data_IF_106569295058
#
_entry.id   IF_106569295058
#
_cell.length_a   1.000
_cell.length_b   1.000
_cell.length_c   1.000
_cell.angle_alpha   90.00
_cell.angle_beta   90.00
_cell.angle_gamma   90.00
#
_symmetry.space_group_name_H-M   'P 1'
#
loop_
_entity.id
_entity.type
_entity.pdbx_description
1 polymer ?
#
# COMPACT_ATOMS: atom_id res chain seq x y z
N UNK A 1 -9.24 -17.88 25.35
CA UNK A 1 -8.38 -16.55 24.32
C UNK A 1 -7.48 -16.56 25.11
N UNK A 2 -5.86 -16.57 24.09
CA UNK A 2 -4.80 -16.31 24.71
C UNK A 2 -4.31 -15.08 24.17
N UNK A 3 -3.59 -14.32 25.19
CA UNK A 3 -3.05 -12.93 24.81
C UNK A 3 -1.42 -13.25 24.98
N UNK A 4 -0.66 -13.03 23.51
CA UNK A 4 0.52 -12.51 23.89
C UNK A 4 0.89 -11.42 23.57
N UNK A 5 1.93 -10.67 24.09
CA UNK A 5 2.43 -9.70 23.67
C UNK A 5 4.22 -10.08 22.92
N UNK A 6 4.87 -9.70 22.37
CA UNK A 6 6.01 -9.53 21.68
C UNK A 6 6.49 -8.26 21.51
N UNK A 7 8.02 -7.84 21.42
CA UNK A 7 8.49 -7.09 21.29
C UNK A 7 9.34 -7.23 20.11
N UNK A 8 9.43 -6.45 19.70
CA UNK A 8 10.08 -6.28 18.12
C UNK A 8 10.94 -5.07 17.53
N UNK A 9 12.05 -5.25 17.21
CA UNK A 9 12.97 -4.05 16.26
C UNK A 9 12.22 -3.48 15.46
N UNK A 10 12.82 -2.68 14.21
CA UNK A 10 12.02 -2.62 13.50
C UNK A 10 12.22 -3.15 12.30
N UNK A 11 13.08 -3.88 12.06
CA UNK A 11 13.09 -5.11 11.30
C UNK A 11 12.65 -6.33 11.34
N UNK A 12 11.53 -6.49 12.51
CA UNK A 12 10.65 -7.74 13.05
C UNK A 12 11.66 -8.73 13.87
N UNK A 13 12.80 -8.40 14.31
CA UNK A 13 13.10 -9.10 14.98
C UNK A 13 12.91 -9.21 15.96
N UNK A 14 12.36 -10.45 17.18
CA UNK A 14 11.75 -10.09 18.42
C UNK A 14 13.21 -9.86 19.27
N UNK A 15 12.93 -9.01 20.36
CA UNK A 15 13.38 -8.38 20.92
C UNK A 15 13.10 -8.46 22.89
N UNK A 16 14.44 -9.18 23.32
CA UNK A 16 14.04 -9.64 24.65
C UNK A 16 13.41 -8.17 25.83
N UNK A 17 12.24 -8.10 26.56
CA UNK A 17 12.34 -6.96 27.46
C UNK A 17 13.39 -6.07 28.21
N UNK A 18 14.23 -7.45 28.62
CA UNK A 18 15.50 -6.27 29.22
C UNK A 18 16.37 -5.55 28.05
N UNK A 19 16.02 -5.66 26.80
CA UNK A 19 16.95 -5.00 25.87
C UNK A 19 15.81 -3.63 25.51
N UNK A 20 15.06 -3.39 25.68
CA UNK A 20 13.98 -2.73 25.00
C UNK A 20 14.68 -1.35 25.46
N UNK A 21 15.23 -0.49 26.60
CA UNK A 21 15.34 0.66 26.89
C UNK A 21 16.65 0.78 25.89
N UNK A 22 17.89 -0.10 25.47
CA UNK A 22 18.54 0.34 24.29
C UNK A 22 18.30 0.26 23.18
N UNK A 23 17.21 0.36 22.71
CA UNK A 23 16.47 0.50 21.37
C UNK A 23 15.96 1.71 21.33
N UNK A 24 16.44 2.24 19.67
CA UNK A 24 15.78 3.95 19.65
C UNK A 24 14.18 3.26 19.19
N UNK A 25 14.02 2.24 18.72
CA UNK A 25 12.51 1.99 17.85
C UNK A 25 12.61 0.53 18.21
N UNK A 26 11.31 0.50 18.23
CA UNK A 26 10.47 -1.05 18.45
C UNK A 26 8.88 -0.92 19.07
N UNK A 27 8.51 -2.15 18.07
CA UNK A 27 6.89 -2.48 18.65
C UNK A 27 6.76 -3.55 19.46
N UNK A 28 5.62 -2.74 20.23
CA UNK A 28 5.01 -4.01 21.26
C UNK A 28 3.35 -4.28 20.45
N UNK A 29 3.89 -5.43 20.35
CA UNK A 29 2.69 -6.31 19.19
C UNK A 29 1.44 -7.33 20.34
N UNK A 30 0.52 -7.18 19.97
CA UNK A 30 -0.40 -7.69 20.67
C UNK A 30 -0.91 -9.52 19.75
N UNK A 31 -1.40 -10.22 19.89
CA UNK A 31 -1.83 -11.41 19.39
C UNK A 31 -2.60 -11.98 20.39
N UNK A 32 -3.67 -12.09 19.90
CA UNK A 32 -5.11 -13.30 20.48
C UNK A 32 -5.35 -14.44 19.37
N UNK A 33 -5.30 -15.63 19.90
CA UNK A 33 -5.29 -16.64 19.78
C UNK A 33 -4.38 -16.54 18.45
N UNK A 34 -3.07 -16.28 18.39
CA UNK A 34 -2.17 -16.23 17.58
C UNK A 34 -2.38 -15.57 16.42
N UNK A 35 -3.33 -15.04 16.00
CA UNK A 35 -3.64 -13.65 15.18
C UNK A 35 -3.08 -12.32 15.77
N UNK A 36 -2.19 -11.42 15.26
CA UNK A 36 -1.78 -9.82 15.30
C UNK A 36 -3.24 -9.27 15.43
N UNK A 37 -3.72 -8.50 16.46
CA UNK A 37 -4.97 -7.47 16.46
C UNK A 37 -4.41 -6.16 16.23
N UNK A 38 -3.01 -5.85 16.86
CA UNK A 38 -2.63 -4.35 16.96
C UNK A 38 -1.17 -4.11 17.57
N UNK A 39 -0.35 -3.58 16.95
CA UNK A 39 0.92 -2.90 17.07
C UNK A 39 0.99 -1.57 17.83
N UNK A 40 1.85 -1.18 18.68
CA UNK A 40 1.86 -0.12 19.44
C UNK A 40 3.65 0.50 19.00
N UNK A 41 3.76 1.42 18.15
CA UNK A 41 5.14 1.41 17.86
C UNK A 41 5.37 2.60 19.18
N UNK A 42 7.13 2.35 19.09
CA UNK A 42 7.56 3.55 20.11
C UNK A 42 8.87 3.61 19.67
N UNK A 43 9.50 5.39 19.79
CA UNK A 43 10.74 5.74 19.45
C UNK A 43 11.15 6.79 20.20
N UNK A 44 12.18 6.36 20.29
CA UNK A 44 13.24 7.42 21.38
C UNK A 44 12.50 6.99 23.00
N UNK A 45 11.68 5.41 23.41
CA UNK A 45 11.00 5.16 24.40
C UNK A 45 9.56 5.81 24.61
N UNK A 46 9.38 6.90 23.48
CA UNK A 46 7.83 7.69 23.60
C UNK A 46 6.94 7.02 22.78
N UNK A 47 5.66 6.75 23.26
CA UNK A 47 4.45 6.35 22.63
C UNK A 47 4.26 7.23 20.63
N UNK A 48 4.37 6.63 19.82
CA UNK A 48 3.95 7.42 18.66
C UNK A 48 2.83 7.52 18.18
N UNK A 49 2.44 5.74 17.93
CA UNK A 49 1.42 5.61 17.47
C UNK A 49 1.23 3.89 17.37
N UNK A 50 -0.77 3.74 17.45
CA UNK A 50 -1.25 1.99 16.97
C UNK A 50 -1.51 2.08 16.21
N UNK A 51 -0.86 0.92 15.48
CA UNK A 51 -1.82 -0.30 14.49
C UNK A 51 -2.33 -1.39 14.62
N UNK A 52 -3.85 -1.47 14.13
CA UNK A 52 -5.07 -2.24 14.60
C UNK A 52 -4.78 -3.08 13.34
N UNK A 53 -4.83 -4.12 13.10
CA UNK A 53 -4.92 -5.02 12.31
C UNK A 53 -6.39 -5.77 12.26
N UNK A 54 -7.42 -5.32 11.30
CA UNK A 54 -8.51 -5.53 11.20
C UNK A 54 -8.94 -6.27 10.17
N UNK A 55 -10.63 -7.15 10.57
CA UNK A 55 -10.68 -7.41 9.32
C UNK A 55 -11.86 -6.94 7.86
N UNK A 56 -12.12 -5.89 8.14
CA UNK A 56 -12.52 -5.16 7.30
C UNK A 56 -12.89 -3.60 7.89
N UNK A 57 -13.66 -2.57 7.19
CA UNK A 57 -14.27 -1.13 7.26
C UNK A 57 -15.01 -0.99 8.48
N UNK A 58 -15.58 -2.02 9.04
CA UNK A 58 -16.67 -2.30 9.61
C UNK A 58 -16.20 -1.80 11.44
N UNK A 59 -15.09 -1.99 11.66
CA UNK A 59 -14.47 -1.87 13.17
C UNK A 59 -13.68 -0.50 13.22
N UNK A 60 -13.54 0.06 12.29
CA UNK A 60 -12.93 1.23 12.40
C UNK A 60 -13.24 2.29 13.19
N UNK A 61 -14.90 2.47 12.82
CA UNK A 61 -15.37 3.89 13.82
C UNK A 61 -15.46 3.30 15.29
N UNK A 62 -15.86 2.05 15.32
CA UNK A 62 -15.89 1.62 16.99
C UNK A 62 -14.27 2.12 17.82
N UNK A 63 -13.15 1.87 16.89
CA UNK A 63 -11.91 2.10 18.21
C UNK A 63 -11.41 3.61 17.58
N UNK A 64 -11.91 4.32 16.82
CA UNK A 64 -11.94 5.76 16.65
C UNK A 64 -12.62 6.63 17.83
N UNK A 65 -13.36 6.16 18.40
CA UNK A 65 -13.45 6.59 19.31
C UNK A 65 -12.85 6.75 20.78
N UNK A 66 -12.57 5.61 20.67
CA UNK A 66 -11.03 5.62 21.84
C UNK A 66 -9.61 6.00 21.56
N UNK A 67 -9.22 6.08 19.96
CA UNK A 67 -8.71 5.71 19.58
C UNK A 67 -8.30 6.84 18.50
N UNK A 68 -8.21 8.47 18.76
CA UNK A 68 -8.91 9.03 17.18
C UNK A 68 -7.42 9.09 16.24
N UNK A 69 -6.64 9.13 16.76
CA UNK A 69 -4.94 9.14 15.93
C UNK A 69 -4.86 7.56 15.28
N UNK A 70 -5.30 6.44 15.66
CA UNK A 70 -5.11 5.05 15.14
C UNK A 70 -5.10 5.21 13.76
N UNK A 71 -3.87 4.22 13.28
CA UNK A 71 -3.60 3.41 11.97
C UNK A 71 -4.47 2.61 11.85
N UNK A 72 -4.81 1.50 10.67
CA UNK A 72 -5.70 0.37 10.40
C UNK A 72 -5.22 0.10 9.42
N UNK A 73 -5.09 -1.68 9.28
CA UNK A 73 -4.20 -2.84 8.00
C UNK A 73 -5.19 -3.80 7.84
N UNK A 74 -5.81 -3.87 6.96
CA UNK A 74 -6.84 -4.90 6.36
C UNK A 74 -6.38 -5.34 5.21
N UNK A 75 -7.45 -6.42 4.49
CA UNK A 75 -7.20 -6.49 3.21
C UNK A 75 -9.00 -7.29 3.25
N UNK A 76 -9.19 -7.40 1.62
CA UNK A 76 -10.19 -7.82 1.24
C UNK A 76 -10.23 -7.98 -0.38
N UNK A 77 -11.15 -9.17 -0.69
CA UNK A 77 -11.40 -9.54 -1.75
C UNK A 77 -12.15 -8.48 -3.09
N UNK A 78 -11.70 -8.14 -3.99
CA UNK A 78 -12.94 -7.36 -4.88
C UNK A 78 -12.37 -7.89 -6.47
N UNK A 79 -14.03 -8.33 -7.36
CA UNK A 79 -13.52 -8.41 -8.94
C UNK A 79 -12.33 -9.25 -9.16
N UNK A 80 -11.92 -10.11 -8.04
CA UNK A 80 -10.84 -11.26 -8.07
C UNK A 80 -9.66 -10.66 -8.40
N UNK A 81 -9.58 -9.52 -7.37
CA UNK A 81 -8.25 -8.83 -6.72
C UNK A 81 -8.11 -8.90 -5.61
N UNK A 82 -7.26 -9.12 -4.63
CA UNK A 82 -7.07 -8.58 -3.44
C UNK A 82 -6.28 -7.31 -3.27
N UNK A 83 -6.98 -6.72 -2.17
CA UNK A 83 -7.00 -4.87 -2.07
C UNK A 83 -6.38 -5.10 -0.49
N UNK A 84 -5.48 -4.15 -0.27
CA UNK A 84 -5.21 -4.12 1.10
C UNK A 84 -4.75 -3.02 1.19
N UNK A 85 -5.06 -2.57 2.16
CA UNK A 85 -5.43 -0.97 2.07
C UNK A 85 -4.81 -0.72 4.04
N UNK A 86 -4.13 0.65 4.10
CA UNK A 86 -3.51 1.04 5.59
C UNK A 86 -4.44 2.64 5.44
N UNK A 87 -4.78 2.94 6.32
CA UNK A 87 -5.71 4.38 6.54
C UNK A 87 -4.82 4.55 7.92
N UNK A 88 -4.71 6.31 7.58
CA UNK A 88 -4.30 6.74 9.05
C UNK A 88 -4.92 7.98 8.70
N UNK A 89 -5.16 7.93 10.83
CA UNK A 89 -6.32 9.03 11.06
C UNK A 89 -5.84 9.71 12.35
N UNK A 90 -6.04 11.59 11.49
CA UNK A 90 -5.65 12.29 12.70
C UNK A 90 -7.06 12.66 13.68
N UNK A 91 -7.17 12.71 14.88
CA UNK A 91 -8.14 13.15 15.30
C UNK A 91 -9.70 13.01 14.84
N UNK A 92 -9.47 11.53 14.39
CA UNK A 92 -10.78 11.32 13.93
C UNK A 92 -11.06 11.70 12.57
N UNK A 93 -9.79 12.03 11.82
CA UNK A 93 -10.06 12.46 10.54
C UNK A 93 -9.02 11.62 9.60
N UNK A 94 -9.54 11.00 9.03
CA UNK A 94 -8.63 10.63 7.69
C UNK A 94 -7.49 11.02 6.65
N UNK A 95 -6.60 11.31 7.06
CA UNK A 95 -5.55 11.86 6.55
C UNK A 95 -4.96 10.89 5.03
N UNK A 96 -4.49 9.77 5.60
CA UNK A 96 -4.01 9.08 3.99
C UNK A 96 -4.95 8.07 4.07
N UNK A 97 -4.42 7.31 2.73
CA UNK A 97 -4.54 5.64 2.59
C UNK A 97 -3.48 5.35 1.96
N UNK A 98 -2.94 4.38 2.00
CA UNK A 98 -2.01 3.79 1.10
C UNK A 98 -3.28 2.32 0.58
N UNK A 99 -2.98 1.87 -0.72
CA UNK A 99 -3.70 0.95 -1.21
C UNK A 99 -3.04 -0.15 -1.85
N UNK A 100 -2.46 -1.11 -1.45
CA UNK A 100 -2.05 -2.10 -2.43
C UNK A 100 -3.10 -2.97 -3.61
N UNK A 101 -2.96 -3.37 -4.54
CA UNK A 101 -3.85 -4.34 -5.52
C UNK A 101 -2.69 -5.74 -5.99
N UNK A 102 -3.49 -6.36 -6.06
CA UNK A 102 -2.59 -7.71 -6.05
C UNK A 102 -3.87 -9.15 -6.89
N UNK A 103 -2.79 -9.60 -7.47
CA UNK A 103 -4.10 -10.67 -8.41
C UNK A 103 -4.21 -11.94 -7.23
N UNK A 104 -5.24 -12.54 -7.00
CA UNK A 104 -5.46 -13.55 -5.97
C UNK A 104 -5.20 -14.36 -6.25
N UNK A 105 -3.62 -14.88 -7.01
CA UNK A 105 -3.38 -16.53 -7.36
C UNK A 105 -2.30 -16.11 -6.80
N UNK A 106 -2.28 -17.71 -6.39
CA UNK A 106 -1.17 -18.35 -5.29
C UNK A 106 0.37 -17.34 -5.33
N UNK A 107 0.94 -16.86 -6.02
CA UNK A 107 1.61 -16.21 -6.62
C UNK A 107 1.61 -14.82 -7.45
N UNK A 108 0.25 -13.94 -6.81
CA UNK A 108 -0.40 -12.85 -7.42
C UNK A 108 0.89 -11.84 -7.68
N UNK A 109 0.88 -11.18 -8.75
CA UNK A 109 1.74 -10.36 -9.07
C UNK A 109 1.19 -9.10 -8.50
N UNK A 110 1.96 -8.43 -8.36
CA UNK A 110 1.37 -7.15 -7.68
C UNK A 110 1.18 -5.65 -9.36
N UNK A 111 0.03 -5.47 -8.72
CA UNK A 111 -0.75 -4.61 -10.02
C UNK A 111 -0.58 -3.49 -9.79
N UNK A 112 -0.91 -2.54 -9.06
CA UNK A 112 -1.02 -1.32 -8.28
C UNK A 112 -0.54 -1.02 -7.00
N UNK A 113 0.22 -0.02 -6.37
CA UNK A 113 0.39 0.84 -4.95
C UNK A 113 -0.06 1.99 -5.21
N UNK A 114 -0.76 2.97 -4.41
CA UNK A 114 -1.12 3.78 -4.63
C UNK A 114 -1.38 5.08 -3.02
N UNK A 115 -0.96 5.41 -3.00
CA UNK A 115 -1.08 6.85 -2.33
C UNK A 115 -2.16 7.62 -2.43
N UNK A 116 -3.07 7.90 -1.24
CA UNK A 116 -4.04 8.82 -1.42
C UNK A 116 -3.73 9.77 -0.27
N UNK A 117 -4.11 10.78 -0.38
CA UNK A 117 -4.38 12.11 0.65
C UNK A 117 -5.82 12.83 0.39
N UNK A 118 -6.10 13.04 2.07
CA UNK A 118 -7.32 13.55 1.95
C UNK A 118 -7.19 15.31 2.32
N UNK A 119 -7.69 16.00 1.63
CA UNK A 119 -7.65 17.37 2.38
C UNK A 119 -9.28 18.00 1.65
N UNK A 120 -9.45 18.75 2.83
CA UNK A 120 -11.18 19.55 2.73
C UNK A 120 -12.05 18.06 1.70
N UNK A 121 -11.72 16.99 2.61
CA UNK A 121 -13.16 16.12 1.82
C UNK A 121 -12.64 15.29 0.13
N UNK A 122 -11.71 16.49 0.05
CA UNK A 122 -11.12 15.95 -1.45
C UNK A 122 -10.43 14.75 -1.32
N UNK A 123 -10.04 13.72 -1.78
CA UNK A 123 -9.55 12.44 -2.22
C UNK A 123 -8.44 13.03 -3.39
N UNK A 124 -7.30 12.96 -3.00
CA UNK A 124 -5.83 13.36 -3.95
C UNK A 124 -5.03 12.65 -4.19
N UNK A 125 -5.18 11.77 -5.54
CA UNK A 125 -4.02 10.52 -5.63
C UNK A 125 -2.39 11.12 -5.54
N UNK A 126 -1.91 10.82 -5.00
CA UNK A 126 -0.42 11.78 -4.86
C UNK A 126 0.50 10.77 -5.77
N UNK A 127 0.51 9.65 -5.23
CA UNK A 127 1.47 8.85 -6.08
C UNK A 127 0.84 7.52 -6.27
N UNK A 128 1.38 7.25 -7.78
CA UNK A 128 0.91 5.45 -8.19
C UNK A 128 1.83 4.67 -8.62
N UNK A 129 1.89 3.56 -8.63
CA UNK A 129 2.48 2.77 -9.45
C UNK A 129 1.42 1.60 -9.80
N UNK A 130 1.53 1.27 -10.83
CA UNK A 130 0.96 0.29 -11.95
C UNK A 130 1.97 -0.48 -12.55
N UNK A 131 2.19 -1.77 -12.09
CA UNK A 131 3.06 -2.57 -12.99
C UNK A 131 2.23 -3.12 -13.79
N UNK A 132 2.90 -3.75 -14.93
CA UNK A 132 2.39 -5.09 -15.88
C UNK A 132 3.35 -6.31 -15.71
N UNK A 133 2.98 -7.59 -15.42
CA UNK A 133 3.64 -8.59 -15.52
C UNK A 133 2.88 -9.47 -16.34
N UNK A 134 3.69 -10.20 -17.28
CA UNK A 134 3.61 -11.58 -17.97
C UNK A 134 4.34 -12.69 -17.99
N UNK A 135 3.75 -13.80 -16.91
CA UNK A 135 4.23 -14.77 -16.58
C UNK A 135 4.91 -15.22 -14.83
N UNK A 136 4.72 -13.92 -14.46
CA UNK A 136 4.95 -13.37 -13.24
C UNK A 136 6.37 -12.67 -12.96
N UNK A 137 6.74 -12.54 -14.44
CA UNK A 137 7.75 -10.76 -14.36
C UNK A 137 7.03 -9.84 -14.76
N UNK A 138 7.58 -9.23 -14.25
CA UNK A 138 7.34 -7.36 -14.31
C UNK A 138 7.88 -7.00 -15.75
N UNK A 139 7.18 -6.53 -16.81
CA UNK A 139 7.77 -5.88 -18.18
C UNK A 139 7.90 -4.64 -17.89
N UNK A 140 6.31 -3.82 -17.44
CA UNK A 140 6.16 -2.58 -17.34
C UNK A 140 6.03 -2.05 -16.04
N UNK A 141 6.93 -0.60 -15.78
CA UNK A 141 5.74 0.11 -14.50
C UNK A 141 5.58 1.65 -15.03
N UNK A 142 4.36 2.11 -14.37
CA UNK A 142 3.63 3.42 -15.02
C UNK A 142 3.93 3.93 -13.76
N UNK A 143 4.56 5.22 -14.12
CA UNK A 143 4.75 6.67 -13.55
C UNK A 143 3.80 7.65 -13.88
N UNK A 144 3.29 8.17 -12.45
CA UNK A 144 2.30 9.23 -12.99
C UNK A 144 2.67 10.69 -12.69
N UNK A 145 2.16 11.84 -12.98
CA UNK A 145 2.45 13.26 -13.26
C UNK A 145 0.95 13.34 -11.65
N UNK A 146 1.11 14.57 -11.43
CA UNK A 146 0.26 15.48 -10.40
C UNK A 146 -1.09 15.62 -10.89
N UNK A 147 -1.57 15.38 -11.72
CA UNK A 147 -2.64 15.45 -12.94
C UNK A 147 -3.33 13.72 -13.20
N UNK A 148 -2.73 12.75 -12.76
CA UNK A 148 -2.75 11.37 -12.71
C UNK A 148 -2.67 11.31 -14.68
N UNK A 149 -1.78 11.96 -15.16
CA UNK A 149 -1.62 11.29 -16.81
C UNK A 149 -0.12 10.32 -16.33
N UNK A 150 0.41 9.55 -17.34
CA UNK A 150 1.26 8.68 -17.29
C UNK A 150 2.24 9.91 -17.85
N UNK A 151 3.29 10.15 -17.22
CA UNK A 151 4.73 10.44 -17.22
C UNK A 151 5.41 9.77 -17.94
N UNK A 152 6.10 8.91 -17.38
CA UNK A 152 6.89 7.59 -18.22
C UNK A 152 6.79 6.26 -17.74
N UNK A 153 6.83 5.36 -18.65
CA UNK A 153 6.72 3.91 -18.89
C UNK A 153 8.24 3.40 -18.53
N UNK A 154 8.48 2.51 -17.44
CA UNK A 154 10.02 1.89 -17.71
C UNK A 154 9.64 0.36 -17.98
N UNK A 155 10.94 -0.13 -18.76
CA UNK A 155 10.98 -1.41 -19.51
C UNK A 155 11.99 -1.94 -18.03
N UNK A 156 10.85 -3.03 -17.24
CA UNK A 156 11.93 -3.69 -16.25
C UNK A 156 12.81 -4.83 -16.72
N UNK A 157 12.68 -5.12 -17.78
CA UNK A 157 13.63 -6.03 -18.53
C UNK A 157 14.55 -6.13 -18.97
N UNK A 158 15.36 -6.52 -19.74
CA UNK A 158 16.48 -5.96 -20.61
C UNK A 158 16.12 -6.15 -22.02
N UNK A 159 15.20 -6.32 -22.50
CA UNK A 159 15.11 -6.08 -23.55
C UNK A 159 13.21 -4.75 -23.87
N UNK A 160 13.06 -4.97 -23.01
CA UNK A 160 12.06 -3.53 -22.77
C UNK A 160 12.71 -2.18 -22.57
N UNK A 161 12.27 -1.53 -23.37
CA UNK A 161 12.50 0.11 -23.48
C UNK A 161 11.66 0.76 -22.59
N UNK A 162 12.38 2.04 -22.38
CA UNK A 162 11.48 3.19 -21.61
C UNK A 162 11.21 3.44 -22.83
N UNK A 163 9.92 4.13 -22.43
CA UNK A 163 8.75 4.57 -23.07
C UNK A 163 8.65 6.12 -22.66
N UNK A 164 8.27 7.28 -23.52
CA UNK A 164 7.41 8.48 -22.74
C UNK A 164 6.18 8.56 -23.77
N UNK A 165 5.28 8.88 -22.47
CA UNK A 165 3.99 8.68 -23.34
C UNK A 165 3.95 9.35 -24.71
N UNK A 166 4.43 10.77 -24.77
CA UNK A 166 4.77 12.10 -25.92
C UNK A 166 5.38 11.33 -27.68
N UNK A 167 5.64 10.16 -26.85
CA UNK A 167 6.59 9.59 -28.30
C UNK A 167 5.91 8.06 -28.96
N UNK A 168 4.91 7.96 -28.15
CA UNK A 168 3.78 6.85 -28.42
C UNK A 168 2.78 7.00 -29.95
N UNK A 169 2.95 6.52 -31.06
CA UNK A 169 2.62 7.03 -32.43
C UNK A 169 2.93 8.15 -33.21
N UNK A 170 3.94 9.03 -32.47
CA UNK A 170 5.17 9.77 -33.29
C UNK A 170 6.34 9.27 -33.74
N UNK A 171 6.87 8.84 -32.50
CA UNK A 171 8.38 8.22 -32.96
C UNK A 171 8.09 6.75 -33.87
N UNK A 172 8.98 6.20 -34.52
CA UNK A 172 8.50 4.92 -35.43
C UNK A 172 9.87 3.71 -35.20
N UNK A 173 10.36 4.20 -34.07
CA UNK A 173 11.15 3.16 -33.39
C UNK A 173 10.65 3.35 -32.00
N UNK A 174 9.49 4.08 -31.57
CA UNK A 174 8.78 3.45 -30.41
C UNK A 174 8.24 2.35 -30.61
N UNK A 175 7.78 1.08 -30.06
CA UNK A 175 7.06 0.27 -30.43
C UNK A 175 5.98 -0.28 -29.46
N UNK A 176 5.83 0.52 -27.97
CA UNK A 176 5.04 0.46 -27.41
C UNK A 176 3.74 0.80 -28.16
N UNK A 177 2.38 0.48 -27.78
CA UNK A 177 1.07 0.93 -28.17
C UNK A 177 0.24 1.11 -26.82
N UNK A 178 -0.55 2.21 -26.58
CA UNK A 178 -1.65 1.51 -25.73
C UNK A 178 -2.55 0.73 -26.55
N UNK A 179 -2.70 0.21 -27.32
CA UNK A 179 -3.80 -1.17 -27.53
C UNK A 179 -3.67 -2.35 -26.36
N UNK A 180 -4.70 -2.05 -25.38
CA UNK A 180 -4.40 -3.66 -24.69
C UNK A 180 -4.04 -3.23 -23.56
N UNK A 181 -3.57 -1.38 -23.08
CA UNK A 181 -2.75 -0.93 -21.93
C UNK A 181 -3.46 0.37 -21.81
N UNK A 182 -4.94 0.54 -22.25
CA UNK A 182 -6.02 1.07 -21.89
C UNK A 182 -6.16 1.88 -20.33
N UNK A 183 -5.85 0.93 -19.57
CA UNK A 183 -6.11 1.23 -17.98
C UNK A 183 -4.93 1.37 -17.49
N UNK A 184 -3.55 1.78 -18.27
CA UNK A 184 -2.54 2.22 -17.57
C UNK A 184 -2.20 3.97 -18.11
N UNK A 185 -3.28 4.55 -19.19
CA UNK A 185 -3.10 5.76 -19.58
C UNK A 185 -3.14 6.70 -18.17
N UNK A 186 -4.02 6.57 -17.23
CA UNK A 186 -4.14 7.43 -16.00
C UNK A 186 -3.76 6.81 -14.66
N UNK A 187 -3.40 7.24 -13.77
CA UNK A 187 -3.54 7.00 -12.25
C UNK A 187 -4.78 6.44 -11.86
N UNK A 188 -6.02 6.68 -12.72
CA UNK A 188 -7.08 6.20 -12.05
C UNK A 188 -7.78 5.64 -13.31
N UNK A 189 -8.87 4.09 -13.00
CA UNK A 189 -8.66 3.65 -11.66
C UNK A 189 -7.86 2.89 -11.20
N UNK A 190 -7.68 2.44 -9.48
CA UNK A 190 -6.81 1.65 -9.69
C UNK A 190 -7.12 -0.09 -9.40
N UNK A 191 -8.06 0.00 -9.72
CA UNK A 191 -8.33 -1.71 -10.26
C UNK A 191 -8.51 -2.06 -11.61
N UNK A 192 -8.05 -2.17 -12.08
CA UNK A 192 -8.46 -2.69 -13.84
C UNK A 192 -10.09 -3.27 -13.89
N UNK A 193 -10.90 -2.93 -14.86
CA UNK A 193 -11.68 -3.50 -15.19
C UNK A 193 -11.52 -4.94 -16.26
N UNK A 194 -12.14 -5.24 -16.05
CA UNK A 194 -12.08 -7.44 -16.36
C UNK A 194 -13.65 -7.23 -17.34
#
# INVERSE_FOLDING_TARGET
METKIKYTDWQMNEIPVSEINAIKQYQKRYFVDGKEIKSELFINQEYDSTYYYINGREDVQQILRDNPNAHFSFSYENSGYEISETLHYENAILIDKMVYVDETEPDGASICWAKVKFKDDAEKVVEVEKYYNVNGERKYLFYYDSDGNCEKIYGEDDVTEDVWPSQIGIRPDVTFTWEGFEYYRHALPLIPEK
#
